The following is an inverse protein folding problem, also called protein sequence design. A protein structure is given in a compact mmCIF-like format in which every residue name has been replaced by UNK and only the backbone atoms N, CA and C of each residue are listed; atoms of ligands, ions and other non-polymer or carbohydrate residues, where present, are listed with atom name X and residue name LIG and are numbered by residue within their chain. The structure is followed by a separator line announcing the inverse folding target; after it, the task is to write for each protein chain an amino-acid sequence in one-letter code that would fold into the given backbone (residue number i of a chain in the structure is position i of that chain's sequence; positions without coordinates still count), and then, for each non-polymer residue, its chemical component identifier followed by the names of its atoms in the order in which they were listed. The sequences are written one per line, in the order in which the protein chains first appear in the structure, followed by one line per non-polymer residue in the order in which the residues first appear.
data_IF_655368544520
#
_entry.id   IF_655368544520
#
_cell.length_a   1.000
_cell.length_b   1.000
_cell.length_c   1.000
_cell.angle_alpha   90.00
_cell.angle_beta   90.00
_cell.angle_gamma   90.00
#
_symmetry.space_group_name_H-M   'P 1'
#
loop_
_entity.id
_entity.type
_entity.pdbx_description
1 polymer ?
#
# COMPACT_ATOMS: atom_id res chain seq x y z
N UNK A 1 -15.12 -11.28 -5.02
CA UNK A 1 -13.67 -10.82 -5.96
C UNK A 1 -13.01 -11.98 -6.13
N UNK A 2 -12.83 -12.40 -7.52
CA UNK A 2 -11.72 -13.17 -7.74
C UNK A 2 -10.54 -12.58 -7.65
N UNK A 3 -10.12 -12.19 -6.40
CA UNK A 3 -9.14 -11.46 -5.90
C UNK A 3 -7.35 -11.93 -6.56
N UNK A 4 -7.54 -13.58 -6.47
CA UNK A 4 -6.20 -14.70 -7.10
C UNK A 4 -6.07 -14.05 -8.39
N UNK A 5 -6.71 -13.54 -9.50
CA UNK A 5 -6.74 -12.97 -10.85
C UNK A 5 -6.30 -11.56 -10.98
N UNK A 6 -6.31 -10.72 -9.86
CA UNK A 6 -5.36 -9.48 -9.90
C UNK A 6 -4.14 -9.46 -9.45
N UNK A 7 -3.71 -8.81 -10.22
CA UNK A 7 -1.97 -8.63 -10.44
C UNK A 7 -1.44 -7.96 -9.17
N UNK A 8 -0.43 -8.15 -9.36
CA UNK A 8 0.13 -7.42 -7.63
C UNK A 8 0.17 -6.05 -7.40
N UNK A 9 0.15 -5.21 -8.81
CA UNK A 9 -0.24 -4.15 -8.65
C UNK A 9 -1.18 -3.30 -8.43
N UNK A 10 -2.56 -4.41 -9.28
CA UNK A 10 -3.76 -4.33 -9.12
C UNK A 10 -4.02 -4.74 -7.47
N UNK A 11 -3.42 -5.52 -6.56
CA UNK A 11 -3.96 -5.84 -5.41
C UNK A 11 -2.77 -5.09 -4.31
N UNK A 12 -2.08 -4.12 -4.32
CA UNK A 12 -0.96 -3.21 -3.98
C UNK A 12 -2.51 -1.88 -4.31
N UNK A 13 -2.87 -1.32 -5.56
CA UNK A 13 -3.68 -0.60 -5.50
C UNK A 13 -5.02 -0.55 -4.61
N UNK A 14 -5.49 -1.84 -4.89
CA UNK A 14 -6.38 -2.03 -3.93
C UNK A 14 -6.79 -2.20 -2.32
N UNK A 15 -6.06 -2.74 -1.86
CA UNK A 15 -5.15 -1.92 -0.79
C UNK A 15 -4.77 -0.42 -0.24
N UNK A 16 -4.86 0.05 -1.09
CA UNK A 16 -4.16 1.61 -0.89
C UNK A 16 -5.72 2.66 -0.89
N UNK A 17 -6.64 2.12 -1.84
CA UNK A 17 -7.94 2.71 -2.00
C UNK A 17 -8.62 1.94 -0.48
N UNK A 18 -7.98 0.96 0.53
CA UNK A 18 -8.80 0.18 1.31
C UNK A 18 -8.48 1.38 2.27
N UNK A 19 -6.94 2.06 2.30
CA UNK A 19 -6.26 2.78 3.39
C UNK A 19 -6.86 3.88 3.38
N UNK A 20 -7.34 4.83 2.45
CA UNK A 20 -7.95 5.94 1.91
C UNK A 20 -9.13 6.12 2.21
N UNK A 21 -10.35 4.56 2.02
CA UNK A 21 -11.35 5.05 2.71
C UNK A 21 -11.66 4.74 4.35
N UNK A 22 -10.58 3.94 4.98
CA UNK A 22 -10.24 4.29 6.15
C UNK A 22 -9.96 4.99 6.74
N UNK A 23 -9.13 5.75 6.28
CA UNK A 23 -8.39 7.05 6.91
C UNK A 23 -9.70 8.10 6.98
N UNK A 24 -10.40 8.68 5.62
CA UNK A 24 -11.79 9.40 5.34
C UNK A 24 -12.62 8.64 6.47
N UNK A 25 -13.20 7.51 7.17
CA UNK A 25 -14.08 7.21 7.81
C UNK A 25 -14.13 7.23 8.84
N UNK A 26 -12.51 7.44 9.13
CA UNK A 26 -12.05 7.91 10.92
C UNK A 26 -12.04 9.54 10.93
N UNK A 27 -12.51 10.22 10.04
CA UNK A 27 -12.33 11.81 9.74
C UNK A 27 -11.02 11.75 9.98
N UNK A 28 -10.08 11.69 9.59
CA UNK A 28 -8.57 12.47 10.07
C UNK A 28 -8.59 13.19 8.51
N UNK A 29 -7.21 14.42 8.56
CA UNK A 29 -6.96 14.90 7.96
C UNK A 29 -6.56 14.68 6.55
N UNK A 30 -7.15 14.23 5.33
CA UNK A 30 -6.27 13.44 4.27
C UNK A 30 -5.03 13.90 3.99
N UNK A 31 -5.33 15.48 3.87
CA UNK A 31 -4.32 16.38 3.16
C UNK A 31 -2.78 15.86 4.16
N UNK A 32 -2.65 15.28 5.53
CA UNK A 32 -1.80 14.83 6.14
C UNK A 32 -1.24 13.37 5.63
N UNK A 33 -1.69 12.62 5.10
CA UNK A 33 -1.77 11.36 4.68
C UNK A 33 -0.90 11.26 3.42
N UNK A 34 -1.06 12.44 2.96
CA UNK A 34 -0.58 12.41 0.98
C UNK A 34 0.69 11.98 1.18
N UNK A 35 1.49 12.47 2.49
CA UNK A 35 2.99 12.24 2.13
C UNK A 35 3.81 10.98 2.60
N UNK A 36 2.63 9.99 2.67
CA UNK A 36 2.87 8.32 2.33
C UNK A 36 1.95 8.14 1.26
N UNK A 37 0.29 8.34 1.17
CA UNK A 37 -0.70 7.71 0.28
C UNK A 37 0.24 7.75 -0.92
N UNK A 38 0.74 8.70 -1.37
CA UNK A 38 1.19 9.08 -2.57
C UNK A 38 2.94 8.91 -3.12
N UNK A 39 3.68 8.28 -1.87
CA UNK A 39 4.26 7.31 -2.20
C UNK A 39 4.10 5.85 -2.27
N UNK A 40 2.82 5.18 -1.73
CA UNK A 40 2.39 3.98 -1.82
C UNK A 40 1.83 4.11 -3.25
N UNK A 41 0.83 4.98 -4.27
CA UNK A 41 0.58 5.35 -5.14
C UNK A 41 1.81 5.08 -6.08
N UNK A 42 3.01 5.88 -5.73
CA UNK A 42 3.88 5.84 -6.85
C UNK A 42 4.61 4.24 -7.22
N UNK A 43 4.36 2.79 -6.61
CA UNK A 43 4.30 1.29 -6.55
C UNK A 43 3.79 1.52 -8.08
N UNK A 44 2.65 1.86 -8.42
CA UNK A 44 2.07 1.24 -9.51
C UNK A 44 2.24 1.49 -10.75
N UNK A 45 3.54 2.77 -10.81
CA UNK A 45 4.11 3.57 -12.09
C UNK A 45 5.48 3.65 -11.86
N UNK A 46 6.18 2.65 -10.93
CA UNK A 46 7.84 2.52 -11.07
C UNK A 46 8.39 1.26 -10.78
N UNK A 47 9.76 1.47 -10.61
CA UNK A 47 10.61 0.55 -10.55
C UNK A 47 10.44 0.24 -9.22
N UNK A 48 9.98 -1.78 -8.91
CA UNK A 48 9.66 -1.94 -7.83
C UNK A 48 10.79 -1.71 -6.66
N UNK A 49 11.91 -1.95 -6.98
CA UNK A 49 13.25 -1.92 -6.29
C UNK A 49 13.32 -0.37 -5.73
N UNK A 50 13.81 0.17 -6.56
CA UNK A 50 13.49 1.96 -6.18
C UNK A 50 12.46 2.44 -5.05
N UNK A 51 11.37 1.78 -5.24
CA UNK A 51 10.15 1.55 -4.53
C UNK A 51 10.41 1.42 -3.22
N UNK A 52 10.91 -0.22 -3.09
CA UNK A 52 10.98 -0.60 -2.02
C UNK A 52 11.94 -0.14 -1.01
N UNK A 53 12.90 0.57 -1.66
CA UNK A 53 14.09 1.07 -0.78
C UNK A 53 13.43 2.55 -0.12
N UNK A 54 12.71 2.98 -1.03
CA UNK A 54 11.91 4.50 -0.46
C UNK A 54 11.04 4.10 0.49
N UNK A 55 10.23 2.84 0.85
CA UNK A 55 9.07 2.71 1.25
C UNK A 55 9.34 2.51 3.03
N UNK A 56 10.29 1.08 2.24
CA UNK A 56 10.97 0.70 3.50
C UNK A 56 11.43 1.76 4.89
N UNK A 57 11.79 2.71 4.65
CA UNK A 57 11.94 3.84 5.84
C UNK A 57 11.05 4.45 5.86
N UNK A 58 9.84 4.61 5.06
CA UNK A 58 8.55 5.22 5.75
C UNK A 58 7.62 4.17 6.05
N UNK A 59 7.75 3.12 6.31
CA UNK A 59 6.75 2.33 6.69
C UNK A 59 6.25 2.52 8.33
N UNK A 60 5.58 2.56 9.03
CA UNK A 60 4.94 2.36 10.42
C UNK A 60 5.97 1.35 11.09
N UNK A 61 6.49 0.59 10.66
CA UNK A 61 7.25 -0.36 11.23
C UNK A 61 8.55 0.22 11.61
N UNK A 62 9.55 1.07 10.62
CA UNK A 62 10.69 1.82 10.69
C UNK A 62 10.52 3.07 11.30
N UNK A 63 9.87 4.10 11.13
CA UNK A 63 9.52 5.01 11.63
C UNK A 63 9.11 4.93 13.20
N UNK A 64 8.17 4.07 13.37
CA UNK A 64 7.96 4.27 14.85
C UNK A 64 9.07 3.06 16.22
N UNK A 65 9.97 3.00 15.35
CA UNK A 65 11.30 2.05 16.12
C UNK A 65 11.70 3.05 16.86
N UNK A 66 11.83 2.73 18.22
CA UNK A 66 12.79 4.12 19.13
C UNK A 66 14.22 3.71 19.33
N UNK A 67 14.85 3.98 18.20
CA UNK A 67 15.91 3.98 18.03
C UNK A 67 16.37 5.87 17.40
N UNK A 68 17.51 6.87 17.56
CA UNK A 68 17.44 8.39 17.06
C UNK A 68 17.93 8.43 15.54
N UNK A 69 17.41 8.84 14.85
CA UNK A 69 17.67 9.01 13.39
C UNK A 69 18.97 9.01 12.84
N UNK A 70 19.89 9.46 13.62
CA UNK A 70 21.02 9.42 13.28
C UNK A 70 21.83 7.82 13.06
N UNK A 71 21.07 7.03 13.63
CA UNK A 71 21.54 5.37 13.76
C UNK A 71 21.07 4.35 12.71
N UNK A 72 19.59 4.99 12.40
CA UNK A 72 18.51 4.46 11.44
C UNK A 72 18.98 4.22 9.98
N UNK A 73 20.00 5.01 9.65
CA UNK A 73 20.59 4.60 8.26
C UNK A 73 19.78 4.79 6.86
N UNK A 74 18.46 5.93 7.41
CA UNK A 74 17.51 6.20 6.16
C UNK A 74 18.90 6.86 5.05
N UNK A 75 18.89 6.23 3.96
CA UNK A 75 19.41 7.18 2.85
C UNK A 75 17.70 7.91 1.69
N UNK A 76 16.59 7.19 1.93
CA UNK A 76 15.72 8.07 1.18
C UNK A 76 14.97 9.12 1.32
N UNK A 77 15.11 9.10 3.40
CA UNK A 77 14.04 10.42 3.77
C UNK A 77 15.17 10.94 4.75
N UNK A 78 14.65 12.25 4.92
CA UNK A 78 15.40 12.69 5.82
C UNK A 78 14.92 13.33 7.50
N UNK A 79 15.21 13.81 8.36
CA UNK A 79 14.81 13.68 9.37
C UNK A 79 13.46 14.45 10.40
N UNK A 80 14.02 15.37 8.97
CA UNK A 80 12.43 16.34 8.79
C UNK A 80 11.12 15.69 8.49
N UNK A 81 10.97 14.93 7.49
CA UNK A 81 10.18 13.80 6.79
C UNK A 81 10.22 12.87 7.59
N UNK A 82 10.89 12.37 8.50
CA UNK A 82 10.64 11.39 9.49
C UNK A 82 10.21 11.67 10.45
N UNK A 83 10.68 12.81 11.25
CA UNK A 83 9.54 13.06 12.43
C UNK A 83 8.17 13.80 12.03
N UNK A 84 7.52 13.97 11.11
CA UNK A 84 6.65 14.44 10.35
C UNK A 84 5.69 13.07 10.36
N UNK A 85 6.53 11.60 9.58
CA UNK A 85 5.83 10.34 9.95
C UNK A 85 5.50 9.94 11.30
N UNK A 86 6.38 9.96 12.00
CA UNK A 86 6.54 9.97 13.46
C UNK A 86 5.22 10.65 14.15
N UNK A 87 5.52 11.80 13.72
CA UNK A 87 3.94 12.65 14.62
C UNK A 87 2.61 11.93 14.22
N UNK A 88 2.47 12.00 12.87
CA UNK A 88 1.23 10.96 12.35
C UNK A 88 0.90 9.57 12.58
N UNK A 89 2.08 9.02 12.87
CA UNK A 89 1.99 7.82 12.87
C UNK A 89 1.13 7.12 14.62
N UNK A 90 2.26 7.86 15.33
CA UNK A 90 1.61 8.04 16.76
C UNK A 90 0.38 8.51 17.26
N UNK A 91 -0.22 8.85 16.41
CA UNK A 91 -1.34 10.01 16.78
C UNK A 91 -2.40 9.17 15.90
N UNK A 92 -2.18 8.31 15.23
CA UNK A 92 -3.08 7.28 14.20
C UNK A 92 -3.39 5.81 15.22
N UNK A 93 -4.59 5.63 14.22
CA UNK A 93 -5.14 4.49 14.60
C UNK A 93 -4.42 3.34 13.88
N UNK A 94 -4.34 2.23 14.77
CA UNK A 94 -3.37 1.38 14.73
C UNK A 94 -3.40 -0.16 13.59
N UNK A 95 -4.98 0.37 13.50
CA UNK A 95 -5.05 -0.92 11.99
C UNK A 95 -4.83 0.50 10.61
N UNK A 96 -5.07 1.19 10.90
CA UNK A 96 -4.09 1.85 9.50
C UNK A 96 -2.68 1.64 9.24
N UNK A 97 -2.38 1.44 10.54
CA UNK A 97 -0.59 1.42 10.43
C UNK A 97 -0.30 -0.11 9.94
N UNK A 98 -1.47 -0.85 10.48
CA UNK A 98 -1.21 -2.55 10.26
C UNK A 98 -1.57 -2.16 8.43
N UNK A 99 -2.37 -2.04 7.99
CA UNK A 99 -2.60 -2.01 6.61
C UNK A 99 -1.78 -1.00 5.86
N UNK A 100 -0.68 -0.19 5.97
CA UNK A 100 0.18 0.42 5.41
C UNK A 100 1.49 -0.87 5.64
N UNK A 101 1.76 -1.28 6.40
CA UNK A 101 2.52 -2.38 6.18
C UNK A 101 2.15 -3.50 5.45
N UNK A 102 1.10 -4.20 5.72
CA UNK A 102 0.00 -5.21 4.36
C UNK A 102 0.48 -4.84 3.56
N UNK A 103 0.39 -3.35 2.89
CA UNK A 103 0.36 -2.68 1.53
C UNK A 103 1.81 -2.99 0.76
N UNK A 104 2.78 -2.70 1.79
CA UNK A 104 4.03 -2.94 1.86
C UNK A 104 4.62 -4.28 1.67
N UNK A 105 4.86 -5.32 2.13
CA UNK A 105 4.18 -6.60 2.56
C UNK A 105 3.79 -6.99 0.92
N UNK A 106 2.37 -6.69 0.42
CA UNK A 106 2.12 -7.03 -1.25
C UNK A 106 2.98 -6.73 -1.67
N UNK A 107 3.50 -5.45 -1.75
CA UNK A 107 4.71 -4.91 -3.31
C UNK A 107 5.99 -5.13 -3.15
N UNK A 108 6.04 -6.22 -1.73
CA UNK A 108 7.90 -6.44 -2.25
C UNK A 108 8.02 -7.84 -1.57
N UNK A 109 6.70 -9.00 -1.47
CA UNK A 109 6.75 -10.55 -1.12
C UNK A 109 7.49 -10.93 -2.23
N UNK A 110 7.22 -11.07 -3.76
CA UNK A 110 7.62 -11.69 -4.72
C UNK A 110 8.95 -10.86 -5.62
N UNK A 111 9.28 -9.61 -4.82
CA UNK A 111 10.55 -8.83 -5.15
C UNK A 111 11.40 -9.63 -6.01
N UNK A 112 12.13 -10.90 -5.35
CA UNK A 112 13.13 -11.63 -5.47
C UNK A 112 12.78 -12.93 -6.05
N UNK A 113 11.61 -13.55 -6.42
CA UNK A 113 11.38 -14.20 -6.74
C UNK A 113 10.39 -14.27 -8.01
N UNK A 114 10.23 -15.59 -8.74
CA UNK A 114 8.94 -15.72 -9.50
C UNK A 114 7.71 -15.65 -9.01
N UNK A 115 6.70 -15.17 -9.31
CA UNK A 115 5.50 -15.26 -9.23
C UNK A 115 5.11 -16.41 -9.60
N UNK A 116 4.65 -17.17 -8.42
CA UNK A 116 3.88 -18.82 -8.85
C UNK A 116 2.92 -18.72 -8.10
N UNK A 117 1.63 -20.04 -8.46
CA UNK A 117 0.62 -20.18 -7.58
C UNK A 117 -0.17 -18.82 -7.06
N UNK A 118 -0.05 -17.74 -8.33
CA UNK A 118 -0.66 -16.77 -8.33
C UNK A 118 -0.70 -15.64 -7.20
N UNK A 119 0.76 -16.10 -6.59
CA UNK A 119 1.48 -15.16 -5.19
C UNK A 119 0.27 -15.34 -3.97
N UNK A 120 0.13 -16.40 -3.19
CA UNK A 120 -0.73 -16.50 -2.27
C UNK A 120 -0.46 -15.51 -0.99
N UNK A 121 0.49 -15.58 -0.72
CA UNK A 121 0.89 -14.24 0.36
C UNK A 121 0.22 -12.97 0.33
N UNK A 122 0.25 -12.56 -0.93
CA UNK A 122 -0.01 -11.01 -1.05
C UNK A 122 -1.73 -11.04 -1.07
N UNK A 123 -2.24 -12.58 -1.72
CA UNK A 123 -3.63 -12.84 -1.69
C UNK A 123 -3.90 -12.40 0.20
N UNK A 124 -3.02 -13.34 1.44
CA UNK A 124 -3.43 -13.59 2.63
C UNK A 124 -3.07 -12.06 2.90
N UNK A 125 -2.53 -11.06 2.26
CA UNK A 125 -2.09 -9.87 3.30
C UNK A 125 -3.31 -9.05 3.07
N UNK A 126 -3.95 -9.07 1.33
CA UNK A 126 -5.29 -8.01 0.78
C UNK A 126 -6.42 -8.57 2.00
N UNK A 127 -6.44 -10.22 2.15
CA UNK A 127 -7.66 -10.47 2.90
C UNK A 127 -7.43 -9.75 4.21
N UNK A 128 -6.41 -9.55 4.71
CA UNK A 128 -6.53 -9.05 5.75
C UNK A 128 -6.59 -7.73 6.17
N UNK A 129 -6.57 -7.10 5.25
CA UNK A 129 -6.71 -5.58 4.78
C UNK A 129 -8.43 -5.48 4.56
N UNK A 130 -8.46 -6.95 4.09
CA UNK A 130 -10.31 -6.50 3.52
C UNK A 130 -11.37 -6.76 4.78
N UNK A 131 -10.75 -8.07 6.11
CA UNK A 131 -11.52 -8.50 6.97
C UNK A 131 -11.17 -6.85 8.05
N UNK A 132 -10.29 -5.79 7.87
CA UNK A 132 -9.92 -5.02 8.88
C UNK A 132 -11.12 -4.00 8.19
N UNK A 133 -11.38 -3.59 7.40
CA UNK A 133 -12.50 -3.05 6.63
C UNK A 133 -13.82 -3.45 6.86
N UNK A 134 -13.80 -4.47 6.87
CA UNK A 134 -15.42 -5.25 7.44
C UNK A 134 -15.33 -5.17 8.80
N UNK A 135 -14.72 -5.49 9.66
CA UNK A 135 -14.76 -5.29 11.29
C UNK A 135 -15.25 -4.10 10.96
N UNK A 136 -14.86 -2.78 10.73
CA UNK A 136 -15.34 -1.77 10.73
C UNK A 136 -16.23 -0.41 9.93
N UNK A 137 -16.68 -1.97 9.70
CA UNK A 137 -18.18 -1.58 9.18
C UNK A 137 -18.17 -0.75 7.55
N UNK A 138 -16.69 -0.59 7.12
CA UNK A 138 -16.13 0.29 5.87
C UNK A 138 -16.83 -0.63 4.56
N UNK A 139 -17.40 0.12 3.23
CA UNK A 139 -17.77 -0.77 2.26
C UNK A 139 -15.88 -0.49 1.58
N UNK A 140 -16.25 -1.93 1.20
CA UNK A 140 -14.97 -1.93 0.00
C UNK A 140 -14.76 -1.42 -1.22
N UNK A 141 -13.33 -1.05 -1.80
CA UNK A 141 -13.49 -0.38 -3.06
C UNK A 141 -14.10 -1.21 -4.13
N UNK A 142 -14.47 -1.03 -5.41
CA UNK A 142 -15.08 -1.35 -6.64
C UNK A 142 -14.37 -2.34 -7.01
N UNK A 143 -14.78 -3.20 -6.85
CA UNK A 143 -13.58 -4.54 -7.36
C UNK A 143 -13.07 -4.04 -9.22
N UNK A 144 -14.22 -3.79 -9.84
CA UNK A 144 -14.48 -3.84 -11.66
C UNK A 144 -13.17 -2.43 -11.93
N UNK A 145 -13.06 -1.67 -10.52
CA UNK A 145 -11.60 -1.04 -10.99
C UNK A 145 -10.24 -1.93 -11.19
N UNK A 146 -10.71 -2.40 -11.36
CA UNK A 146 -9.30 -3.80 -11.30
C UNK A 146 -9.26 -4.75 -12.71
N UNK A 147 -10.49 -4.89 -13.11
CA UNK A 147 -11.08 -5.36 -14.40
C UNK A 147 -10.03 -5.98 -15.13
N UNK A 148 -8.85 -4.50 -15.76
CA UNK A 148 -7.56 -4.45 -16.17
C UNK A 148 -6.31 -4.85 -15.92
N UNK A 149 -6.44 -5.28 -14.39
CA UNK A 149 -5.69 -5.55 -13.76
C UNK A 149 -5.25 -7.16 -13.69
N UNK A 150 -4.56 -7.61 -15.02
CA UNK A 150 -4.78 -9.64 -14.71
C UNK A 150 -3.29 -9.84 -14.13
N UNK A 151 -3.34 -10.71 -13.24
CA UNK A 151 -1.97 -11.97 -12.91
C UNK A 151 -1.35 -12.70 -13.83
N UNK A 152 -2.30 -12.63 -15.35
CA UNK A 152 -1.47 -13.12 -16.11
C UNK A 152 -0.57 -12.28 -17.38
N UNK A 153 -0.37 -11.21 -16.37
CA UNK A 153 0.02 -10.05 -17.51
C UNK A 153 1.63 -9.57 -16.85
N UNK A 154 2.28 -9.49 -17.30
CA UNK A 154 3.48 -9.19 -17.02
C UNK A 154 4.13 -9.67 -15.53
N UNK A 155 4.54 -11.03 -15.68
CA UNK A 155 4.38 -12.36 -15.11
C UNK A 155 3.82 -12.44 -13.50
N UNK A 156 3.05 -11.33 -13.61
CA UNK A 156 1.56 -11.61 -12.34
C UNK A 156 1.77 -9.94 -11.92
N UNK A 157 2.92 -9.42 -12.11
CA UNK A 157 3.33 -8.02 -11.60
C UNK A 157 1.62 -6.98 -12.08
N UNK A 158 1.25 -7.06 -13.67
CA UNK A 158 0.74 -6.67 -13.94
C UNK A 158 0.80 -5.42 -14.73
N UNK A 159 -0.51 -4.86 -15.62
CA UNK A 159 0.87 -3.09 -16.25
C UNK A 159 0.85 -2.28 -15.15
N UNK A 160 1.64 -1.20 -15.45
CA UNK A 160 1.48 -0.21 -15.16
C UNK A 160 0.53 0.97 -15.68
N UNK A 161 0.27 1.38 -14.22
CA UNK A 161 -0.94 2.93 -14.35
C UNK A 161 -0.81 3.68 -13.39
N UNK A 162 -1.83 4.95 -13.92
CA UNK A 162 -2.16 5.91 -12.57
C UNK A 162 -3.02 5.72 -11.51
N UNK A 163 -3.43 6.41 -10.62
CA UNK A 163 -4.49 6.58 -9.61
C UNK A 163 -5.57 7.02 -10.81
N UNK A 164 -5.30 7.67 -11.87
CA UNK A 164 -6.24 8.89 -12.73
C UNK A 164 -6.98 7.33 -13.36
N UNK A 165 -6.20 6.28 -14.22
CA UNK A 165 -6.90 6.00 -15.02
C UNK A 165 -7.44 4.52 -14.54
N UNK A 166 -7.80 3.77 -13.47
CA UNK A 166 -8.68 3.05 -12.57
C UNK A 166 -9.97 3.55 -12.38
N UNK A 167 -9.60 5.09 -12.06
CA UNK A 167 -11.07 6.01 -11.23
C UNK A 167 -11.80 6.33 -12.59
N UNK A 168 -10.98 6.60 -14.01
CA UNK A 168 -11.76 7.11 -14.95
C UNK A 168 -12.51 5.93 -15.66
N UNK A 169 -12.80 4.79 -15.33
CA UNK A 169 -13.61 3.96 -15.77
C UNK A 169 -14.97 3.87 -15.29
N UNK A 170 -15.52 4.79 -14.39
CA UNK A 170 -16.46 5.24 -13.72
C UNK A 170 -17.66 6.05 -15.11
N UNK A 171 -17.42 6.04 -15.85
CA UNK A 171 -18.25 6.91 -16.76
C UNK A 171 -18.70 6.09 -18.00
#
# INVERSE_FOLDING_TARGET
MEIEKISIRGRVAFGILCLEMFIKHLNYDFSKWKIIIDELWSFTNSNIGLWHEKISEMTPFSILEEIPFEKKGCECINEKKHNELQLLYKNSNAEILKIINLIFDIGTRDSYSSISNFSPDTIKYLNEIISILEQNSIQLPNEKLFINQSISENQGWGKEFSKEDILSEEI
#
